data_IF_683212112816
#
_entry.id   IF_683212112816
#
_cell.length_a   1.000
_cell.length_b   1.000
_cell.length_c   1.000
_cell.angle_alpha   90.00
_cell.angle_beta   90.00
_cell.angle_gamma   90.00
#
_symmetry.space_group_name_H-M   'P 1'
#
loop_
_entity.id
_entity.type
_entity.pdbx_description
1 polymer ?
#
# COMPACT_ATOMS: atom_id res chain seq x y z
N UNK A 1 -30.72 -10.24 -8.51
CA UNK A 1 -29.44 -10.65 -8.94
C UNK A 1 -28.88 -9.21 -7.88
N UNK A 2 -28.06 -9.31 -7.62
CA UNK A 2 -27.40 -8.10 -6.51
C UNK A 2 -26.24 -8.11 -6.84
N UNK A 3 -26.15 -7.33 -7.97
CA UNK A 3 -24.60 -6.82 -8.30
C UNK A 3 -23.53 -6.74 -6.96
N UNK A 4 -22.61 -7.55 -6.62
CA UNK A 4 -21.90 -7.83 -5.43
C UNK A 4 -21.16 -6.45 -5.84
N UNK A 5 -20.96 -5.43 -5.48
CA UNK A 5 -20.14 -4.19 -5.56
C UNK A 5 -18.50 -4.38 -5.04
N UNK A 6 -17.96 -5.04 -6.00
CA UNK A 6 -16.46 -5.57 -5.02
C UNK A 6 -15.90 -4.28 -5.14
N UNK A 7 -15.71 -4.22 -3.83
CA UNK A 7 -14.56 -2.94 -3.57
C UNK A 7 -12.85 -4.05 -3.64
N UNK A 8 -12.04 -2.26 -4.17
CA UNK A 8 -10.47 -3.02 -4.37
C UNK A 8 -9.48 -1.86 -3.82
N UNK A 9 -9.03 -2.38 -3.17
CA UNK A 9 -7.88 -1.67 -2.78
C UNK A 9 -7.40 -0.88 -4.13
N UNK A 10 -6.92 0.60 -3.56
CA UNK A 10 -6.62 1.26 -4.66
C UNK A 10 -5.33 2.20 -4.04
N UNK A 11 -4.13 2.63 -4.73
CA UNK A 11 -3.26 3.54 -4.10
C UNK A 11 -3.21 4.98 -4.80
N UNK A 12 -2.99 5.64 -4.17
CA UNK A 12 -3.59 7.27 -4.27
C UNK A 12 -1.89 7.69 -4.23
N UNK A 13 -1.23 8.25 -5.06
CA UNK A 13 -0.08 9.55 -5.39
C UNK A 13 -0.53 10.89 -4.22
N UNK A 14 0.54 11.07 -3.12
CA UNK A 14 0.18 12.01 -2.20
C UNK A 14 1.72 12.97 -2.91
N UNK A 15 1.34 14.55 -2.24
CA UNK A 15 1.90 15.59 -2.11
C UNK A 15 3.27 15.08 -1.45
N UNK A 16 4.66 15.77 -1.62
CA UNK A 16 5.61 15.19 -0.74
C UNK A 16 4.91 15.54 0.87
N UNK A 17 5.50 15.13 1.91
CA UNK A 17 5.04 14.91 3.59
C UNK A 17 3.47 15.54 3.60
N UNK A 18 2.59 15.50 2.87
CA UNK A 18 1.14 15.31 2.93
C UNK A 18 0.36 14.08 2.65
N UNK A 19 0.82 13.04 3.47
CA UNK A 19 0.21 11.87 3.13
C UNK A 19 -0.97 11.89 4.00
N UNK A 20 -1.06 12.48 5.58
CA UNK A 20 -1.53 12.91 6.58
C UNK A 20 -3.46 13.54 6.43
N UNK A 21 -2.91 14.35 5.51
CA UNK A 21 -3.28 15.66 5.08
C UNK A 21 -4.32 14.95 4.18
N UNK A 22 -4.24 14.16 3.15
CA UNK A 22 -4.29 13.65 2.09
C UNK A 22 -5.29 12.33 3.06
N UNK A 23 -5.45 11.57 3.75
CA UNK A 23 -6.50 10.66 4.65
C UNK A 23 -6.95 11.42 4.75
N UNK A 24 -7.12 12.51 5.72
CA UNK A 24 -7.65 13.08 6.62
C UNK A 24 -9.33 13.67 5.37
N UNK A 25 -8.82 14.44 4.17
CA UNK A 25 -9.55 15.11 3.55
C UNK A 25 -10.28 14.11 2.49
N UNK A 26 -9.26 12.63 2.32
CA UNK A 26 -10.26 11.43 1.84
C UNK A 26 -11.08 10.46 2.82
N UNK A 27 -11.19 10.81 3.64
CA UNK A 27 -12.01 9.89 5.13
C UNK A 27 -13.25 10.90 4.98
N UNK A 28 -12.98 12.15 5.07
CA UNK A 28 -13.74 12.98 5.28
C UNK A 28 -15.03 13.01 3.83
N UNK A 29 -14.53 12.44 2.68
CA UNK A 29 -15.53 12.27 1.67
C UNK A 29 -16.18 11.14 1.84
N UNK A 30 -15.98 10.20 2.79
CA UNK A 30 -16.48 9.00 3.23
C UNK A 30 -15.95 7.89 2.41
N UNK A 31 -14.40 8.03 1.82
CA UNK A 31 -13.51 6.95 1.77
C UNK A 31 -13.15 6.11 2.88
N UNK A 32 -13.00 4.95 2.63
CA UNK A 32 -12.10 3.83 3.50
C UNK A 32 -10.72 4.07 2.91
N UNK A 33 -9.73 4.80 4.03
CA UNK A 33 -8.44 4.93 3.74
C UNK A 33 -7.60 4.60 4.66
N UNK A 34 -6.52 3.66 4.34
CA UNK A 34 -5.23 3.16 4.89
C UNK A 34 -3.75 3.65 4.60
N UNK A 35 -3.55 4.29 5.19
CA UNK A 35 -1.93 4.95 5.34
C UNK A 35 -1.05 4.22 6.32
N UNK A 36 -0.37 3.03 5.47
CA UNK A 36 0.36 2.22 6.62
C UNK A 36 1.41 3.08 7.22
N UNK A 37 1.98 3.37 8.35
CA UNK A 37 2.83 4.02 9.11
C UNK A 37 4.00 2.70 9.48
N UNK A 38 4.99 3.32 9.62
CA UNK A 38 6.53 2.49 10.56
C UNK A 38 6.74 3.11 11.31
N UNK A 39 7.32 2.45 12.78
CA UNK A 39 8.17 3.08 13.67
C UNK A 39 9.48 2.32 13.59
N UNK A 40 10.60 3.70 13.65
CA UNK A 40 11.93 3.42 12.72
C UNK A 40 12.70 4.10 13.98
N UNK A 41 14.14 3.77 14.31
CA UNK A 41 15.05 4.17 15.14
C UNK A 41 15.71 4.97 14.58
N UNK A 42 15.45 6.37 14.40
CA UNK A 42 16.64 7.40 14.26
C UNK A 42 18.06 7.41 15.00
N UNK A 43 18.68 6.98 14.48
CA UNK A 43 20.40 7.11 15.30
C UNK A 43 21.19 8.52 15.07
N UNK A 44 20.63 9.22 14.21
CA UNK A 44 21.40 11.07 13.56
C UNK A 44 21.19 11.44 14.83
N UNK A 45 22.78 11.83 15.29
CA UNK A 45 23.34 12.83 16.34
C UNK A 45 23.42 11.77 17.50
N UNK A 46 23.37 10.57 17.89
CA UNK A 46 23.91 10.23 19.06
C UNK A 46 22.56 10.10 20.21
N UNK A 47 21.30 10.12 19.71
CA UNK A 47 20.43 10.05 20.50
C UNK A 47 19.72 9.31 19.50
N UNK A 48 19.09 8.16 20.38
CA UNK A 48 18.11 6.84 19.49
C UNK A 48 17.04 7.67 20.14
N UNK A 49 16.06 7.92 18.74
CA UNK A 49 14.89 8.79 18.87
C UNK A 49 13.87 7.37 17.90
N UNK A 50 12.84 6.77 18.33
CA UNK A 50 11.64 6.26 17.53
C UNK A 50 11.22 7.76 16.97
N UNK A 51 10.70 7.10 15.29
CA UNK A 51 10.10 8.01 14.53
C UNK A 51 9.10 7.40 13.89
N UNK A 52 7.94 7.70 13.57
CA UNK A 52 6.88 7.17 13.20
C UNK A 52 6.61 8.10 11.48
N UNK A 53 6.76 7.21 10.80
CA UNK A 53 6.42 7.82 9.14
C UNK A 53 5.37 6.67 8.24
N UNK A 54 5.07 7.11 7.48
CA UNK A 54 4.32 6.36 5.97
C UNK A 54 5.51 5.45 5.61
N UNK A 55 4.73 3.86 5.65
CA UNK A 55 5.58 2.92 5.38
C UNK A 55 6.23 3.58 3.82
N UNK A 56 4.94 3.61 2.71
CA UNK A 56 5.35 4.32 1.85
C UNK A 56 5.24 6.11 1.21
N UNK A 57 6.88 6.47 2.01
CA UNK A 57 6.43 7.92 1.58
C UNK A 57 5.59 7.88 0.12
N UNK A 58 4.65 8.80 0.55
CA UNK A 58 3.89 9.87 -0.86
C UNK A 58 2.69 9.03 -1.29
N UNK A 59 2.98 7.45 -0.47
CA UNK A 59 1.34 6.66 -0.94
C UNK A 59 0.78 6.10 0.02
N UNK A 60 -0.99 5.96 -0.09
CA UNK A 60 -1.79 5.96 0.65
C UNK A 60 -2.91 5.00 -0.38
N UNK A 61 -3.37 4.23 0.55
CA UNK A 61 -4.32 2.96 0.06
C UNK A 61 -6.32 3.59 0.40
N UNK A 62 -6.88 3.56 -0.50
CA UNK A 62 -7.81 3.53 -0.89
C UNK A 62 -9.04 2.46 -1.23
N UNK A 63 -10.03 2.15 -0.59
CA UNK A 63 -10.65 0.96 -0.52
C UNK A 63 -12.25 1.81 -1.88
N UNK A 64 -12.16 1.42 -2.74
CA UNK A 64 -12.58 1.62 -3.95
C UNK A 64 -13.97 1.08 -4.92
N UNK A 65 -14.80 1.05 -4.14
CA UNK A 65 -16.13 0.84 -5.75
C UNK A 65 -16.15 1.27 -6.89
N UNK A 66 -15.67 -0.06 -7.99
CA UNK A 66 -15.96 1.11 -9.34
C UNK A 66 -17.05 1.58 -9.89
N UNK A 67 -18.38 1.03 -9.11
CA UNK A 67 -19.19 1.32 -10.29
C UNK A 67 -20.29 2.27 -9.03
N UNK A 68 -20.21 2.17 -7.58
CA UNK A 68 -20.56 3.01 -6.87
C UNK A 68 -20.41 4.29 -6.39
N UNK A 69 -19.11 4.88 -6.56
CA UNK A 69 -18.49 5.99 -6.27
C UNK A 69 -17.57 6.76 -7.17
N UNK A 70 -17.70 8.10 -7.02
CA UNK A 70 -17.12 9.04 -8.23
C UNK A 70 -15.29 9.02 -7.77
N UNK A 71 -14.50 8.29 -8.40
CA UNK A 71 -13.73 8.70 -8.32
C UNK A 71 -12.60 10.07 -8.52
N UNK A 72 -13.43 10.79 -9.16
CA UNK A 72 -12.77 12.32 -9.71
C UNK A 72 -12.47 12.78 -8.83
N UNK A 73 -12.69 13.03 -7.75
CA UNK A 73 -12.64 13.66 -7.06
C UNK A 73 -11.00 13.27 -5.90
N UNK A 74 -11.02 12.26 -6.15
CA UNK A 74 -9.45 12.42 -5.44
C UNK A 74 -8.66 12.83 -5.81
N UNK A 75 -8.00 13.31 -7.24
CA UNK A 75 -7.37 14.26 -7.69
C UNK A 75 -7.15 15.53 -7.10
N UNK A 76 -8.17 15.85 -6.69
CA UNK A 76 -8.51 17.44 -6.44
C UNK A 76 -8.46 17.52 -4.76
N UNK A 77 -8.48 16.54 -4.27
CA UNK A 77 -8.03 16.58 -2.47
C UNK A 77 -7.01 16.74 -2.18
N UNK A 78 -7.32 17.65 -1.15
CA UNK A 78 -5.58 18.36 -0.71
C UNK A 78 -4.95 17.28 -0.31
N UNK A 79 -3.45 17.48 -0.60
CA UNK A 79 -2.49 16.50 -0.65
C UNK A 79 -1.99 15.55 -1.20
N UNK A 80 -3.50 14.77 -2.18
CA UNK A 80 -3.63 13.93 -3.34
C UNK A 80 -2.76 14.26 -4.34
N UNK A 81 -2.39 14.08 -5.02
CA UNK A 81 -2.44 13.89 -6.80
C UNK A 81 -3.37 13.21 -7.58
N UNK A 82 -3.17 11.72 -7.38
CA UNK A 82 -4.41 11.28 -7.94
C UNK A 82 -3.95 9.35 -7.96
N UNK A 83 -5.06 8.74 -7.98
CA UNK A 83 -4.78 7.33 -8.09
C UNK A 83 -3.49 7.16 -8.67
N UNK A 84 -3.01 6.10 -8.34
CA UNK A 84 -1.39 5.62 -9.21
C UNK A 84 -1.99 4.55 -10.34
N UNK A 85 -1.39 5.53 -11.71
CA UNK A 85 -2.24 4.41 -12.99
C UNK A 85 -0.82 4.16 -13.36
N UNK A 86 -0.95 2.45 -14.33
CA UNK A 86 -0.02 1.86 -15.64
C UNK A 86 -1.21 3.02 -16.91
N UNK A 87 -0.54 3.61 -17.54
CA UNK A 87 -1.55 4.18 -18.74
C UNK A 87 -2.96 4.43 -17.77
N UNK A 88 -4.05 4.20 -18.79
CA UNK A 88 -5.19 3.72 -18.34
C UNK A 88 -5.80 3.28 -16.98
N UNK A 89 -4.82 2.74 -16.96
CA UNK A 89 -5.81 1.14 -15.54
C UNK A 89 -5.09 1.65 -14.71
N UNK A 90 -6.00 1.80 -13.37
CA UNK A 90 -5.60 1.81 -12.14
C UNK A 90 -5.54 0.67 -11.29
N UNK A 91 -4.24 -0.09 -11.28
CA UNK A 91 -4.21 -1.07 -10.80
C UNK A 91 -4.88 -1.63 -9.41
N UNK A 92 -5.19 -2.49 -9.30
CA UNK A 92 -5.84 -2.98 -7.16
C UNK A 92 -4.93 -3.57 -6.74
N UNK A 93 -4.54 -3.10 -5.06
CA UNK A 93 -3.85 -3.52 -4.72
C UNK A 93 -4.39 -5.02 -3.93
N UNK A 94 -3.12 -5.88 -3.97
CA UNK A 94 -4.08 -7.26 -3.33
C UNK A 94 -4.57 -6.89 -1.75
N UNK A 95 -5.70 -7.38 -1.67
CA UNK A 95 -6.25 -7.76 -0.32
C UNK A 95 -6.07 -8.04 0.58
N UNK A 96 -4.99 -9.08 0.26
CA UNK A 96 -3.74 -9.91 1.69
C UNK A 96 -2.87 -9.50 1.89
N UNK A 97 -2.83 -8.22 0.79
CA UNK A 97 -1.32 -7.62 1.34
C UNK A 97 -1.56 -6.41 2.21
N UNK A 98 -2.76 -5.55 1.99
CA UNK A 98 -3.42 -4.55 2.88
C UNK A 98 -3.73 -5.28 4.33
N UNK A 99 -4.34 -6.54 4.03
CA UNK A 99 -4.94 -7.24 5.22
C UNK A 99 -3.53 -7.49 6.65
N UNK A 100 -2.81 -7.90 5.75
CA UNK A 100 -1.11 -8.15 6.58
C UNK A 100 -1.04 -7.03 7.08
N UNK A 101 -0.69 -5.92 6.23
CA UNK A 101 -0.11 -5.00 6.99
C UNK A 101 -1.15 -4.36 8.28
N UNK A 102 -2.49 -4.09 8.47
CA UNK A 102 -3.25 -4.01 9.16
C UNK A 102 -3.65 -4.78 10.28
N UNK A 103 -3.07 -6.12 10.17
CA UNK A 103 -2.19 -7.04 11.32
C UNK A 103 -1.41 -6.84 12.14
N UNK A 104 -0.23 -6.31 11.20
CA UNK A 104 1.23 -6.06 11.59
C UNK A 104 1.08 -4.59 12.47
N UNK A 105 0.27 -3.38 12.34
CA UNK A 105 -0.47 -2.69 13.03
C UNK A 105 -0.40 -2.71 14.56
N UNK A 106 0.47 -1.72 15.37
CA UNK A 106 0.00 -2.16 16.87
C UNK A 106 -1.08 -0.66 17.37
N UNK A 107 -1.25 -1.64 18.66
CA UNK A 107 -1.93 -0.24 19.52
C UNK A 107 -1.53 1.42 19.01
N UNK A 108 -1.00 1.88 18.85
CA UNK A 108 0.08 2.85 18.49
C UNK A 108 -0.76 3.25 16.96
N UNK A 109 -1.06 2.27 16.30
CA UNK A 109 -1.40 2.62 14.52
C UNK A 109 -0.26 2.70 13.67
N UNK A 110 0.96 1.67 14.06
CA UNK A 110 2.01 1.99 13.16
C UNK A 110 2.43 0.26 13.49
N UNK A 111 3.37 0.11 12.40
CA UNK A 111 4.55 -1.37 12.55
C UNK A 111 5.83 -0.63 12.83
N UNK A 112 6.00 -1.39 13.91
CA UNK A 112 7.58 -1.31 14.29
C UNK A 112 8.58 -2.33 13.83
N UNK A 113 9.35 -1.52 13.03
CA UNK A 113 10.33 -1.58 12.44
C UNK A 113 11.52 -1.34 13.39
N UNK A 114 11.80 -0.80 14.62
CA UNK A 114 12.98 -0.53 14.98
C UNK A 114 13.53 -1.43 15.22
N UNK A 115 13.43 -2.85 15.55
CA UNK A 115 14.12 -3.89 15.47
C UNK A 115 13.88 -4.85 13.96
N UNK A 116 15.31 -5.41 13.42
CA UNK A 116 15.08 -5.60 12.53
C UNK A 116 14.37 -7.44 12.62
N UNK A 117 12.96 -6.96 11.82
CA UNK A 117 12.38 -8.26 11.78
C UNK A 117 12.34 -9.12 10.79
N UNK A 118 12.56 -9.89 11.75
CA UNK A 118 13.04 -11.71 10.89
C UNK A 118 11.53 -11.89 10.57
N UNK A 119 11.51 -11.96 9.32
CA UNK A 119 10.24 -12.75 8.36
C UNK A 119 10.33 -14.40 9.35
N UNK A 120 9.49 -14.57 10.09
CA UNK A 120 9.51 -15.97 10.31
C UNK A 120 9.06 -16.85 9.32
N UNK A 121 10.45 -18.34 9.14
CA UNK A 121 9.78 -19.12 8.27
C UNK A 121 8.52 -19.82 8.28
N UNK A 122 7.75 -19.70 9.30
CA UNK A 122 6.17 -19.65 9.27
C UNK A 122 5.51 -19.30 8.63
N UNK A 123 5.44 -17.63 8.57
CA UNK A 123 5.02 -16.27 8.44
C UNK A 123 5.44 -16.69 6.36
N UNK A 124 5.89 -18.01 5.68
CA UNK A 124 6.37 -17.96 4.43
C UNK A 124 5.56 -19.31 4.14
N UNK A 125 5.09 -19.95 5.21
CA UNK A 125 4.11 -21.00 4.24
C UNK A 125 3.05 -20.43 3.38
N UNK A 126 2.38 -19.42 3.61
CA UNK A 126 1.28 -19.04 3.12
C UNK A 126 1.31 -17.69 2.05
N UNK A 127 2.99 -17.28 2.15
CA UNK A 127 3.59 -16.41 1.30
C UNK A 127 4.14 -16.76 0.11
N UNK A 128 3.78 -17.61 -0.87
CA UNK A 128 4.53 -19.05 -1.77
C UNK A 128 4.31 -17.49 -3.09
N UNK A 129 3.20 -16.81 -3.53
CA UNK A 129 2.98 -15.95 -4.69
C UNK A 129 2.71 -14.83 -4.64
N UNK A 130 3.16 -14.15 -5.55
CA UNK A 130 3.33 -12.88 -5.80
C UNK A 130 3.17 -11.70 -5.16
N UNK A 131 2.02 -11.67 -4.32
CA UNK A 131 1.84 -10.00 -3.78
C UNK A 131 2.88 -10.49 -2.05
N UNK A 132 2.87 -11.46 -1.71
CA UNK A 132 3.35 -12.17 -0.44
C UNK A 132 5.04 -12.13 -0.38
N UNK A 133 5.70 -12.08 -1.51
CA UNK A 133 6.98 -12.25 -1.95
C UNK A 133 7.09 -10.86 -1.89
N UNK A 134 6.39 -9.82 -2.88
CA UNK A 134 6.56 -8.20 -1.96
C UNK A 134 6.34 -7.76 -0.97
N UNK A 135 5.65 -8.49 -0.27
CA UNK A 135 5.39 -7.96 1.50
C UNK A 135 7.35 -8.35 2.00
N UNK A 136 7.63 -9.57 1.61
CA UNK A 136 9.16 -10.13 2.06
C UNK A 136 10.10 -9.04 1.78
N UNK A 137 9.81 -8.34 0.42
CA UNK A 137 11.22 -7.48 0.25
C UNK A 137 10.88 -6.30 0.69
N UNK A 138 9.41 -5.70 1.22
CA UNK A 138 9.27 -4.54 1.36
C UNK A 138 9.70 -4.55 3.22
N UNK A 139 9.84 -5.74 4.12
CA UNK A 139 9.70 -5.42 5.15
C UNK A 139 11.77 -6.12 5.27
N UNK A 140 12.29 -6.26 3.90
CA UNK A 140 13.46 -6.27 4.07
C UNK A 140 14.14 -4.88 3.62
N UNK A 141 13.39 -4.15 3.13
CA UNK A 141 13.64 -2.77 2.12
C UNK A 141 14.02 -1.84 3.41
N UNK A 142 15.19 -1.29 3.46
CA UNK A 142 15.93 -0.26 4.84
C UNK A 142 15.16 1.09 4.94
N UNK A 143 15.25 1.52 3.87
CA UNK A 143 14.28 2.77 3.57
C UNK A 143 12.83 2.87 3.11
N UNK A 144 12.00 4.29 3.15
CA UNK A 144 10.86 3.96 2.66
C UNK A 144 11.11 4.49 1.43
N UNK A 145 12.20 4.84 0.47
CA UNK A 145 12.38 5.06 -0.84
C UNK A 145 12.30 3.27 -1.10
N UNK A 146 13.11 2.78 -0.83
CA UNK A 146 12.82 1.47 -1.54
C UNK A 146 11.71 0.29 -1.55
N UNK A 147 10.97 0.71 -0.26
CA UNK A 147 9.92 0.20 0.00
C UNK A 147 8.96 0.81 -1.23
N UNK A 148 8.47 1.52 -1.24
CA UNK A 148 8.01 2.33 -2.40
C UNK A 148 8.58 2.12 -3.86
N UNK A 149 9.64 1.77 -4.06
CA UNK A 149 10.16 0.44 -5.81
C UNK A 149 9.54 -0.58 -5.60
N UNK A 150 9.60 -1.62 -4.22
CA UNK A 150 8.90 -2.87 -4.01
C UNK A 150 7.47 -2.89 -4.77
N UNK A 151 6.71 -1.92 -3.59
CA UNK A 151 5.40 -1.08 -3.70
C UNK A 151 4.75 -0.97 -5.66
N UNK A 152 5.34 -0.21 -6.06
CA UNK A 152 5.83 0.28 -7.53
C UNK A 152 5.41 -1.29 -8.56
N UNK A 153 6.34 -1.99 -8.17
CA UNK A 153 6.42 -3.61 -9.06
C UNK A 153 5.94 -4.21 -8.61
N UNK A 154 4.98 -4.51 -7.76
CA UNK A 154 4.19 -5.32 -7.11
C UNK A 154 2.77 -4.96 -7.81
N UNK A 155 2.63 -3.44 -8.04
CA UNK A 155 1.26 -2.91 -8.39
C UNK A 155 0.97 -3.31 -10.19
N UNK A 156 2.85 -3.09 -10.94
CA UNK A 156 2.80 -3.24 -12.30
C UNK A 156 3.00 -4.66 -12.38
N UNK A 157 3.30 -5.61 -11.52
CA UNK A 157 2.63 -7.29 -11.25
C UNK A 157 1.57 -7.24 -11.41
N UNK A 158 0.18 -6.79 -10.79
CA UNK A 158 -1.00 -6.95 -10.91
C UNK A 158 -1.50 -6.27 -11.71
N UNK A 159 -1.12 -5.21 -12.37
CA UNK A 159 -1.49 -5.33 -14.10
C UNK A 159 -1.82 -6.05 -15.13
N UNK A 160 -0.22 -7.32 -15.04
CA UNK A 160 -0.13 -8.41 -15.99
C UNK A 160 -1.15 -9.11 -15.24
N UNK A 161 -1.38 -9.37 -14.13
CA UNK A 161 -2.56 -10.46 -13.83
C UNK A 161 -3.55 -10.16 -14.14
N UNK A 162 -4.29 -9.16 -14.18
CA UNK A 162 -5.44 -8.92 -14.85
C UNK A 162 -5.50 -9.08 -16.36
N UNK A 163 -4.13 -9.23 -17.01
CA UNK A 163 -4.47 -9.53 -18.40
C UNK A 163 -5.34 -11.15 -18.71
N UNK A 164 -5.89 -11.63 -20.19
CA UNK A 164 -6.57 -12.74 -20.46
C UNK A 164 -5.97 -13.63 -19.87
N UNK A 165 -6.56 -14.91 -19.42
CA UNK A 165 -6.37 -15.87 -18.87
C UNK A 165 -5.18 -16.66 -20.41
N UNK A 166 -5.25 -16.40 -21.51
CA UNK A 166 -4.33 -16.93 -22.11
C UNK A 166 -3.15 -15.52 -22.70
N UNK A 167 -2.98 -14.67 -21.50
CA UNK A 167 -1.89 -13.73 -21.99
C UNK A 167 -0.75 -14.08 -20.55
N UNK A 168 -1.67 -15.02 -19.26
CA UNK A 168 -0.62 -15.70 -18.36
C UNK A 168 0.27 -16.78 -18.66
N UNK A 169 -0.63 -17.58 -19.19
CA UNK A 169 0.01 -18.74 -19.77
C UNK A 169 1.56 -18.88 -20.90
N UNK A 170 1.78 -17.37 -20.99
CA UNK A 170 2.77 -17.34 -22.29
C UNK A 170 3.82 -16.67 -21.00
N UNK A 171 3.77 -15.93 -20.38
CA UNK A 171 4.92 -15.78 -18.89
C UNK A 171 5.22 -17.10 -18.11
N UNK A 172 5.04 -17.74 -17.83
CA UNK A 172 5.64 -19.61 -17.19
C UNK A 172 6.55 -19.66 -17.72
#
# INVERSE_FOLDING_TARGET
MEMQHERLWRAVFCKPGQERRAEAHLENQGFEVFLPRVRTRNRAGGSSRLRVQPMFPRYLFVNLCAHAEDWSTIRSTRGAIGLVRFGERVPAVPGDFIDYLMTRHDQFGAIDMSEAMEIRPDDTVEITDGAMAGLRAIFQARSGKDRVVVLLKLLEYERKVELPASAIRKVV
#
